data_IF_165898468485
#
_entry.id   IF_165898468485
#
_cell.length_a   1.000
_cell.length_b   1.000
_cell.length_c   1.000
_cell.angle_alpha   90.00
_cell.angle_beta   90.00
_cell.angle_gamma   90.00
#
_symmetry.space_group_name_H-M   'P 1'
#
loop_
_entity.id
_entity.type
_entity.pdbx_description
1 polymer ?
#
# COMPACT_ATOMS: atom_id res chain seq x y z
N UNK A 1 -62.91 50.85 -69.65
CA UNK A 1 -64.14 51.56 -68.95
C UNK A 1 -64.89 50.58 -68.44
N UNK A 2 -65.47 50.49 -67.24
CA UNK A 2 -65.45 51.22 -65.64
C UNK A 2 -64.98 50.07 -65.00
N UNK A 3 -64.92 50.20 -63.51
CA UNK A 3 -65.61 50.98 -62.41
C UNK A 3 -64.30 51.38 -61.50
N UNK A 4 -63.57 52.67 -60.81
CA UNK A 4 -64.92 53.22 -59.60
C UNK A 4 -64.14 52.52 -58.14
N UNK A 5 -64.08 53.03 -57.13
CA UNK A 5 -63.30 54.05 -56.51
C UNK A 5 -63.19 53.87 -54.84
N UNK A 6 -62.44 54.38 -54.03
CA UNK A 6 -61.97 55.97 -53.76
C UNK A 6 -61.27 56.25 -52.03
N UNK A 7 -60.37 56.86 -52.53
CA UNK A 7 -59.95 57.69 -51.20
C UNK A 7 -58.79 57.36 -50.42
N UNK A 8 -58.02 58.02 -49.84
CA UNK A 8 -58.08 58.82 -49.14
C UNK A 8 -58.28 58.91 -47.69
N UNK A 9 -57.20 59.63 -46.36
CA UNK A 9 -55.97 59.94 -46.29
C UNK A 9 -55.70 61.03 -44.87
N UNK A 10 -54.52 60.39 -44.69
CA UNK A 10 -53.99 61.60 -43.08
C UNK A 10 -52.56 61.44 -42.53
N UNK A 11 -51.66 61.98 -43.70
CA UNK A 11 -50.42 62.39 -42.95
C UNK A 11 -51.36 63.19 -41.41
N UNK A 12 -50.28 63.54 -40.45
CA UNK A 12 -48.80 64.38 -40.63
C UNK A 12 -48.30 64.26 -38.80
N UNK A 13 -46.71 64.31 -39.22
CA UNK A 13 -45.69 65.32 -38.12
C UNK A 13 -45.43 63.91 -36.85
N UNK A 14 -44.31 64.09 -36.30
CA UNK A 14 -43.13 64.69 -36.68
C UNK A 14 -41.56 64.41 -35.56
N UNK A 15 -40.36 65.18 -35.55
CA UNK A 15 -39.19 65.31 -35.08
C UNK A 15 -38.47 64.49 -34.88
N UNK A 16 -37.05 65.04 -34.75
CA UNK A 16 -35.29 64.27 -34.64
C UNK A 16 -34.91 63.27 -35.69
N UNK A 17 -33.89 63.95 -36.61
CA UNK A 17 -32.93 64.32 -36.24
C UNK A 17 -32.14 63.26 -35.66
N UNK A 18 -31.45 62.46 -35.65
CA UNK A 18 -29.72 62.89 -36.16
C UNK A 18 -29.00 63.27 -35.02
N UNK A 19 -27.53 63.00 -35.14
CA UNK A 19 -26.71 61.45 -35.56
C UNK A 19 -26.10 60.60 -34.63
N UNK A 20 -25.14 60.13 -35.14
CA UNK A 20 -23.52 59.22 -34.84
C UNK A 20 -23.46 59.57 -33.67
N UNK A 21 -23.04 58.29 -32.54
CA UNK A 21 -22.16 58.38 -31.83
C UNK A 21 -21.29 56.85 -31.44
N UNK A 22 -19.77 57.03 -31.52
CA UNK A 22 -18.72 55.89 -31.45
C UNK A 22 -18.55 55.42 -30.32
N UNK A 23 -17.72 54.59 -30.33
CA UNK A 23 -17.55 53.85 -28.60
C UNK A 23 -18.04 53.32 -27.68
N UNK A 24 -18.84 51.72 -27.92
CA UNK A 24 -19.08 51.19 -26.32
C UNK A 24 -17.50 49.76 -26.26
N UNK A 25 -17.29 50.00 -25.97
CA UNK A 25 -16.32 48.80 -24.96
C UNK A 25 -15.75 47.73 -25.96
N UNK A 26 -14.22 48.03 -26.51
CA UNK A 26 -13.11 46.81 -25.76
C UNK A 26 -13.70 45.14 -25.05
N UNK A 27 -12.71 44.43 -24.79
CA UNK A 27 -12.62 43.23 -24.13
C UNK A 27 -13.11 42.08 -24.81
N UNK A 28 -12.52 41.23 -25.77
CA UNK A 28 -12.73 39.74 -26.46
C UNK A 28 -11.01 39.94 -25.88
N UNK A 29 -10.79 39.37 -25.01
CA UNK A 29 -9.63 39.14 -24.17
C UNK A 29 -8.89 37.80 -24.32
N UNK A 30 -7.89 37.16 -24.68
CA UNK A 30 -7.30 35.94 -24.28
C UNK A 30 -7.71 35.07 -22.99
N UNK A 31 -8.20 34.28 -22.88
CA UNK A 31 -7.47 33.02 -21.96
C UNK A 31 -7.60 31.62 -22.57
N UNK A 32 -6.93 31.28 -23.37
CA UNK A 32 -6.77 29.65 -23.68
C UNK A 32 -7.18 28.83 -22.20
N UNK A 33 -8.79 28.18 -22.03
CA UNK A 33 -8.44 26.81 -21.07
C UNK A 33 -7.51 25.83 -21.30
N UNK A 34 -6.17 26.36 -20.72
CA UNK A 34 -5.35 24.86 -20.08
C UNK A 34 -6.57 24.18 -19.40
N UNK A 35 -6.85 22.77 -19.07
CA UNK A 35 -6.81 22.41 -17.83
C UNK A 35 -5.82 22.65 -17.07
N UNK A 36 -6.00 23.40 -16.43
CA UNK A 36 -4.95 23.67 -15.12
C UNK A 36 -5.74 21.94 -14.38
N UNK A 37 -4.62 21.18 -14.32
CA UNK A 37 -4.75 20.41 -12.88
C UNK A 37 -5.12 20.85 -11.68
N UNK A 38 -5.99 20.85 -11.41
CA UNK A 38 -6.23 21.25 -9.73
C UNK A 38 -5.30 20.02 -8.89
N UNK A 39 -4.20 21.09 -8.35
CA UNK A 39 -3.22 20.47 -7.73
C UNK A 39 -3.48 20.24 -6.05
N UNK A 40 -3.58 19.07 -6.35
CA UNK A 40 -4.58 18.32 -4.88
C UNK A 40 -2.86 18.85 -3.90
N UNK A 41 -3.58 19.76 -2.95
CA UNK A 41 -2.78 19.93 -1.65
C UNK A 41 -1.80 19.00 -1.63
N UNK A 42 -0.43 19.11 -1.27
CA UNK A 42 0.63 18.07 -0.63
C UNK A 42 0.29 17.58 0.43
N UNK A 43 0.27 16.22 0.26
CA UNK A 43 -0.05 15.28 1.53
C UNK A 43 0.99 15.47 2.37
N UNK A 44 0.85 16.51 3.43
CA UNK A 44 1.69 16.32 3.95
C UNK A 44 1.58 15.70 5.57
N UNK A 45 2.91 15.84 6.36
CA UNK A 45 2.91 15.15 7.86
C UNK A 45 2.10 16.30 8.64
N UNK A 46 1.02 15.77 10.01
CA UNK A 46 0.71 16.84 10.43
C UNK A 46 1.91 16.96 11.59
N UNK A 47 2.06 18.75 11.93
CA UNK A 47 2.75 18.96 12.73
C UNK A 47 2.91 18.90 14.53
N UNK A 48 1.60 17.89 14.52
CA UNK A 48 1.53 18.07 16.09
C UNK A 48 2.66 17.45 16.76
N UNK A 49 2.83 17.75 18.23
CA UNK A 49 4.14 17.24 18.92
C UNK A 49 2.96 15.40 19.26
N UNK A 50 4.36 14.81 19.58
CA UNK A 50 3.66 13.27 19.96
C UNK A 50 2.84 13.36 21.13
N UNK A 51 1.65 12.49 20.89
CA UNK A 51 1.33 12.22 22.34
C UNK A 51 2.02 11.32 23.36
N UNK A 52 1.48 11.96 25.04
CA UNK A 52 2.56 11.14 26.12
C UNK A 52 2.52 9.69 25.80
N UNK A 53 1.21 9.61 25.30
CA UNK A 53 0.58 7.93 25.11
C UNK A 53 1.57 7.11 24.15
N UNK A 54 2.22 7.89 22.79
CA UNK A 54 3.11 7.56 21.66
C UNK A 54 4.13 7.18 22.15
N UNK A 55 5.04 7.91 22.71
CA UNK A 55 6.34 8.15 23.71
C UNK A 55 6.50 6.76 24.49
N UNK A 56 5.01 6.73 25.36
CA UNK A 56 5.11 5.40 26.22
C UNK A 56 5.06 4.07 25.70
N UNK A 57 4.66 3.80 24.57
CA UNK A 57 4.45 3.12 23.22
C UNK A 57 5.79 2.98 22.68
N UNK A 58 6.27 3.82 22.16
CA UNK A 58 7.93 3.82 21.72
C UNK A 58 8.81 3.26 22.66
N UNK A 59 8.76 3.92 24.09
CA UNK A 59 9.45 3.35 25.03
C UNK A 59 9.35 1.36 25.29
N UNK A 60 7.81 0.98 25.02
CA UNK A 60 7.64 -0.29 25.72
C UNK A 60 8.00 -1.28 24.26
N UNK A 61 8.18 -0.61 22.96
CA UNK A 61 8.31 -1.61 21.97
C UNK A 61 10.16 -1.10 22.32
N UNK A 62 10.81 -0.60 22.79
CA UNK A 62 11.98 -0.60 22.53
C UNK A 62 12.84 -1.50 23.91
N UNK A 63 11.79 -1.57 25.30
CA UNK A 63 11.92 -2.41 26.31
C UNK A 63 11.98 -3.57 25.89
N UNK A 64 11.18 -4.22 24.85
CA UNK A 64 11.28 -5.60 24.16
C UNK A 64 12.01 -5.98 24.15
N UNK A 65 12.78 -4.57 22.86
CA UNK A 65 13.64 -5.45 22.07
C UNK A 65 14.93 -5.71 22.96
N UNK A 66 15.59 -4.36 23.95
CA UNK A 66 16.02 -4.96 24.72
C UNK A 66 16.15 -6.33 26.30
N UNK A 67 15.04 -6.73 26.17
CA UNK A 67 14.52 -7.75 26.94
C UNK A 67 14.47 -9.23 25.81
N UNK A 68 14.19 -9.48 24.84
CA UNK A 68 14.14 -9.93 23.97
C UNK A 68 16.00 -10.25 22.87
N UNK A 69 16.46 -9.33 23.45
CA UNK A 69 17.83 -9.69 22.89
C UNK A 69 18.30 -11.13 22.96
N UNK A 70 19.19 -11.57 22.00
CA UNK A 70 19.83 -12.82 22.29
C UNK A 70 20.70 -12.92 23.19
N UNK A 71 20.67 -13.52 24.16
CA UNK A 71 21.84 -13.38 25.07
C UNK A 71 22.92 -15.27 24.85
N UNK A 72 23.72 -14.93 24.60
CA UNK A 72 24.50 -16.13 24.10
C UNK A 72 24.18 -17.93 24.68
N UNK A 73 23.94 -17.76 25.45
CA UNK A 73 23.07 -19.47 26.02
C UNK A 73 21.48 -19.19 26.04
N UNK A 74 20.64 -18.33 25.25
CA UNK A 74 19.21 -18.46 25.10
C UNK A 74 18.57 -19.48 24.27
N UNK A 75 17.21 -20.15 25.01
CA UNK A 75 16.94 -21.04 23.97
C UNK A 75 16.41 -20.89 22.26
N UNK A 76 16.28 -21.40 22.09
CA UNK A 76 15.86 -20.96 20.84
C UNK A 76 14.47 -20.50 19.95
N UNK A 77 13.65 -20.78 21.07
CA UNK A 77 12.38 -20.09 21.16
C UNK A 77 12.44 -18.48 21.29
N UNK A 78 13.91 -17.74 22.05
CA UNK A 78 13.80 -16.44 22.13
C UNK A 78 14.27 -16.15 20.96
N UNK A 79 15.49 -16.75 20.35
CA UNK A 79 16.09 -16.48 19.13
C UNK A 79 14.89 -16.27 17.56
N UNK A 80 14.02 -17.18 18.12
CA UNK A 80 12.80 -16.80 16.90
C UNK A 80 11.88 -15.96 17.53
N UNK A 81 11.68 -15.44 18.50
CA UNK A 81 11.28 -14.36 18.88
C UNK A 81 11.70 -13.13 18.07
N UNK A 82 12.72 -13.43 18.66
CA UNK A 82 14.06 -11.92 18.64
C UNK A 82 14.33 -11.80 17.00
N UNK A 83 13.96 -12.86 16.13
CA UNK A 83 14.42 -12.55 14.51
C UNK A 83 12.53 -12.13 14.23
N UNK A 84 11.44 -12.81 14.55
CA UNK A 84 10.42 -12.11 14.26
C UNK A 84 10.32 -10.92 14.73
N UNK A 85 10.23 -10.32 15.79
CA UNK A 85 10.39 -8.87 16.52
C UNK A 85 11.19 -8.12 15.90
N UNK A 86 12.44 -8.39 15.16
CA UNK A 86 13.18 -7.26 14.27
C UNK A 86 12.50 -7.31 12.86
N UNK A 87 11.99 -8.64 12.32
CA UNK A 87 11.11 -8.22 10.94
C UNK A 87 9.95 -7.43 11.34
N UNK A 88 9.20 -7.26 12.57
CA UNK A 88 8.51 -6.67 12.53
C UNK A 88 8.47 -4.74 13.14
N UNK A 89 9.55 -4.63 13.65
CA UNK A 89 10.38 -3.62 13.74
C UNK A 89 10.98 -2.86 12.24
N UNK A 90 11.51 -3.57 11.45
CA UNK A 90 11.91 -3.11 9.71
C UNK A 90 10.62 -2.56 9.32
N UNK A 91 9.64 -3.25 9.22
CA UNK A 91 8.21 -2.20 8.74
C UNK A 91 8.27 -0.36 9.51
N UNK A 92 8.29 -0.33 10.73
CA UNK A 92 8.41 0.95 10.95
C UNK A 92 9.22 1.73 10.49
N UNK A 93 10.65 0.94 9.63
CA UNK A 93 11.78 1.76 8.86
C UNK A 93 11.39 2.12 7.84
N UNK A 94 9.71 1.61 7.17
CA UNK A 94 9.09 1.99 5.77
C UNK A 94 8.84 3.61 6.11
N UNK A 95 9.05 4.17 6.81
CA UNK A 95 8.38 5.52 7.01
C UNK A 95 9.97 6.58 6.55
N UNK A 96 11.30 6.33 6.44
CA UNK A 96 12.17 7.29 6.35
C UNK A 96 12.51 7.70 5.00
N UNK A 97 11.93 6.97 3.66
CA UNK A 97 12.11 7.61 2.82
C UNK A 97 11.24 8.61 2.83
N UNK A 98 10.32 9.03 2.96
CA UNK A 98 9.08 9.84 3.68
C UNK A 98 10.03 11.15 4.38
N UNK A 99 10.65 10.83 5.45
CA UNK A 99 10.96 12.05 6.26
C UNK A 99 12.22 12.68 5.27
N UNK A 100 12.80 11.65 4.83
CA UNK A 100 14.17 12.61 3.73
C UNK A 100 13.17 13.79 2.58
N UNK A 101 12.04 13.30 2.67
CA UNK A 101 11.53 14.23 1.02
C UNK A 101 9.72 14.48 1.22
N UNK A 102 9.84 14.98 2.32
CA UNK A 102 9.24 15.25 3.19
C UNK A 102 7.49 16.70 2.47
N UNK A 103 7.99 16.96 1.50
CA UNK A 103 7.01 17.53 0.17
C UNK A 103 6.91 17.39 -1.04
N UNK A 104 6.70 15.94 -1.03
CA UNK A 104 6.04 15.12 -2.06
C UNK A 104 4.63 15.47 -2.68
N UNK A 105 4.86 16.21 -3.70
CA UNK A 105 3.86 16.06 -5.18
C UNK A 105 2.96 15.07 -5.52
N UNK A 106 1.93 14.66 -6.00
CA UNK A 106 1.52 13.82 -6.16
C UNK A 106 2.25 12.46 -7.42
N UNK A 107 3.18 13.33 -8.28
CA UNK A 107 3.64 12.32 -9.31
C UNK A 107 4.70 11.82 -8.13
N UNK A 108 5.31 12.18 -7.33
CA UNK A 108 6.26 11.79 -6.74
C UNK A 108 5.62 10.22 -5.78
N UNK A 109 4.63 10.64 -5.13
CA UNK A 109 3.91 9.89 -4.60
C UNK A 109 3.51 8.01 -5.57
N UNK A 110 2.65 8.96 -6.41
CA UNK A 110 2.60 7.69 -7.36
C UNK A 110 3.85 6.78 -8.07
N UNK A 111 5.07 7.73 -8.35
CA UNK A 111 6.17 7.20 -8.38
C UNK A 111 6.68 6.42 -7.18
N UNK A 112 6.47 6.49 -5.94
CA UNK A 112 6.45 5.53 -4.84
C UNK A 112 5.94 4.37 -5.06
N UNK A 113 4.13 4.51 -4.73
CA UNK A 113 3.85 3.09 -5.00
C UNK A 113 4.15 2.14 -6.25
N UNK A 114 4.34 2.72 -7.30
CA UNK A 114 4.83 2.31 -8.56
C UNK A 114 6.21 1.58 -7.95
N UNK A 115 7.31 2.53 -7.31
CA UNK A 115 8.08 1.38 -6.38
C UNK A 115 7.75 0.22 -5.20
N UNK A 116 6.86 0.69 -4.93
CA UNK A 116 6.32 -0.53 -3.77
C UNK A 116 5.55 -1.32 -4.34
N UNK A 117 4.80 -1.40 -5.63
CA UNK A 117 4.06 -2.32 -6.48
C UNK A 117 5.14 -3.23 -7.31
N UNK A 118 6.20 -2.95 -7.43
CA UNK A 118 7.53 -3.18 -8.37
C UNK A 118 7.93 -4.33 -7.09
N UNK A 119 8.58 -3.87 -5.98
CA UNK A 119 8.76 -4.69 -5.22
C UNK A 119 8.08 -5.45 -4.36
N UNK A 120 6.82 -5.68 -4.18
CA UNK A 120 5.99 -6.34 -3.57
C UNK A 120 5.70 -7.46 -5.07
N UNK A 121 5.72 -7.15 -5.93
CA UNK A 121 5.76 -8.35 -7.27
C UNK A 121 6.91 -9.06 -6.97
N UNK A 122 7.77 -8.56 -7.15
CA UNK A 122 8.91 -9.65 -7.19
C UNK A 122 8.90 -10.13 -5.39
N UNK A 123 8.58 -9.72 -4.33
CA UNK A 123 8.16 -10.96 -3.19
C UNK A 123 7.35 -11.55 -3.30
N UNK A 124 6.21 -11.38 -4.03
CA UNK A 124 5.19 -12.04 -4.41
C UNK A 124 5.78 -13.17 -5.25
N UNK A 125 6.37 -13.43 -6.05
CA UNK A 125 7.07 -14.53 -6.77
C UNK A 125 8.13 -15.38 -6.03
N UNK A 126 9.02 -14.62 -5.20
CA UNK A 126 9.94 -15.22 -4.15
C UNK A 126 9.03 -16.27 -3.15
N UNK A 127 7.77 -15.81 -2.48
CA UNK A 127 6.80 -16.63 -1.51
C UNK A 127 6.44 -17.65 -2.32
N UNK A 128 5.81 -17.41 -3.72
CA UNK A 128 5.31 -18.52 -5.04
C UNK A 128 6.21 -19.58 -4.94
N UNK A 129 7.49 -19.26 -5.49
CA UNK A 129 8.43 -20.36 -5.71
C UNK A 129 8.91 -21.01 -4.76
N UNK A 130 8.99 -20.56 -3.41
CA UNK A 130 9.88 -21.21 -2.10
C UNK A 130 8.44 -22.37 -1.87
N UNK A 131 7.23 -21.96 -1.93
CA UNK A 131 6.04 -22.67 -1.66
C UNK A 131 6.08 -23.93 -2.57
N UNK A 132 5.97 -23.34 -4.38
CA UNK A 132 6.29 -24.38 -5.03
C UNK A 132 7.50 -25.20 -5.07
N UNK A 133 8.71 -25.26 -4.01
CA UNK A 133 9.95 -26.11 -4.34
C UNK A 133 9.44 -26.94 -2.77
N UNK A 134 8.73 -26.23 -1.71
CA UNK A 134 9.00 -27.08 -0.40
C UNK A 134 7.67 -27.98 -0.44
N UNK A 135 8.25 -29.49 -0.69
CA UNK A 135 7.77 -30.49 -0.52
C UNK A 135 7.33 -31.22 1.11
N UNK A 136 6.68 -30.82 2.09
CA UNK A 136 6.87 -31.35 3.28
C UNK A 136 6.54 -32.69 3.24
N UNK A 137 5.48 -33.29 2.07
CA UNK A 137 4.71 -34.52 2.80
C UNK A 137 4.64 -34.32 1.09
N UNK A 138 5.43 -35.75 0.06
CA UNK A 138 4.92 -36.50 -0.94
C UNK A 138 3.91 -37.06 -0.49
N UNK A 139 2.66 -36.64 -1.23
CA UNK A 139 1.63 -37.33 -1.14
C UNK A 139 1.16 -37.31 -2.62
N UNK A 140 -0.09 -37.64 -2.67
CA UNK A 140 -1.11 -36.93 -4.28
C UNK A 140 -1.11 -36.09 -4.76
N UNK A 141 -0.77 -35.09 -4.16
CA UNK A 141 -1.15 -33.23 -3.85
C UNK A 141 0.21 -32.36 -4.21
N UNK A 142 1.31 -32.74 -5.28
CA UNK A 142 2.27 -32.31 -5.01
C UNK A 142 2.25 -30.58 -4.58
N UNK A 143 3.51 -30.15 -3.95
CA UNK A 143 3.72 -28.27 -3.50
C UNK A 143 3.24 -27.74 -4.37
N UNK A 144 2.79 -27.75 -6.15
CA UNK A 144 3.07 -26.81 -6.60
C UNK A 144 1.32 -26.80 -7.05
N UNK A 145 0.42 -27.85 -6.94
CA UNK A 145 -0.93 -28.04 -6.87
C UNK A 145 -1.60 -27.17 -5.50
N UNK A 146 -0.66 -27.98 -4.71
CA UNK A 146 -0.67 -26.81 -3.11
C UNK A 146 -0.71 -25.48 -3.12
N UNK A 147 0.42 -24.98 -4.09
CA UNK A 147 0.72 -23.55 -3.74
C UNK A 147 -0.34 -23.07 -4.61
N UNK A 148 -0.37 -23.21 -5.93
CA UNK A 148 -1.05 -22.38 -7.04
C UNK A 148 -2.74 -22.27 -6.26
N UNK A 149 -3.31 -23.45 -5.54
CA UNK A 149 -4.48 -23.40 -4.45
C UNK A 149 -4.08 -22.58 -3.76
N UNK A 150 -3.44 -22.35 -2.68
CA UNK A 150 -3.11 -20.93 -2.03
C UNK A 150 -2.94 -19.68 -2.84
N UNK A 151 -2.46 -19.52 -3.93
CA UNK A 151 -2.77 -18.19 -5.16
C UNK A 151 -3.90 -17.83 -4.96
N UNK A 152 -4.54 -18.88 -5.55
CA UNK A 152 -6.06 -18.18 -5.72
C UNK A 152 -6.72 -18.16 -4.42
N UNK A 153 -6.68 -18.72 -3.76
CA UNK A 153 -7.41 -18.59 -2.34
C UNK A 153 -7.22 -17.37 -2.17
N UNK A 154 -5.76 -16.99 -1.75
CA UNK A 154 -5.62 -15.48 -1.31
C UNK A 154 -5.95 -14.02 -2.13
N UNK A 155 -5.67 -14.58 -3.72
CA UNK A 155 -6.49 -13.47 -4.26
C UNK A 155 -7.72 -12.83 -4.27
N UNK A 156 -8.49 -14.22 -4.39
CA UNK A 156 -10.05 -14.23 -4.16
C UNK A 156 -10.41 -13.90 -2.98
N UNK A 157 -9.44 -14.12 -1.49
CA UNK A 157 -9.83 -13.70 -0.28
C UNK A 157 -9.59 -11.66 -0.05
N UNK A 158 -8.73 -11.16 -0.99
CA UNK A 158 -8.61 -9.84 -1.04
C UNK A 158 -9.74 -9.04 -1.47
N UNK A 159 -10.67 -10.07 -2.48
CA UNK A 159 -11.65 -9.31 -3.82
C UNK A 159 -13.09 -9.31 -2.67
N UNK A 160 -12.78 -10.70 -1.93
CA UNK A 160 -14.09 -10.93 -0.84
C UNK A 160 -13.87 -9.87 -0.03
N UNK A 161 -12.91 -9.41 0.78
CA UNK A 161 -12.67 -8.71 1.41
C UNK A 161 -12.66 -7.21 1.37
N UNK A 162 -12.41 -6.74 -0.07
CA UNK A 162 -12.63 -5.44 -0.14
C UNK A 162 -14.33 -5.17 -0.13
N UNK A 163 -15.09 -6.05 -0.79
CA UNK A 163 -16.53 -6.22 -1.32
C UNK A 163 -17.18 -6.17 0.22
N UNK A 164 -16.54 -7.10 1.12
CA UNK A 164 -17.12 -6.89 2.32
C UNK A 164 -17.29 -5.94 3.36
N UNK A 165 -16.03 -5.13 3.11
CA UNK A 165 -15.57 -3.55 3.38
C UNK A 165 -16.71 -2.43 2.99
N UNK A 166 -16.61 -2.39 1.64
CA UNK A 166 -18.19 -1.55 0.62
C UNK A 166 -19.10 -1.67 1.59
N UNK A 167 -19.84 -3.28 1.79
CA UNK A 167 -20.76 -2.84 2.68
C UNK A 167 -21.01 -2.18 3.98
N UNK A 168 -19.68 -2.43 4.72
CA UNK A 168 -19.78 -1.37 5.99
C UNK A 168 -20.04 0.42 5.39
N UNK A 169 -20.17 0.75 4.59
CA UNK A 169 -19.52 2.17 4.01
C UNK A 169 -20.95 3.23 5.39
N UNK A 170 -22.15 2.53 5.38
CA UNK A 170 -23.25 3.48 5.26
C UNK A 170 -23.42 3.65 6.67
N UNK A 171 -22.29 3.23 8.16
CA UNK A 171 -22.18 4.21 8.85
C UNK A 171 -21.41 5.35 9.53
N UNK A 172 -22.56 6.44 8.70
CA UNK A 172 -21.78 7.70 9.17
C UNK A 172 -21.37 7.95 10.62
N UNK A 173 -19.99 8.03 10.47
CA UNK A 173 -19.77 8.78 11.39
C UNK A 173 -19.69 10.31 11.26
N UNK A 174 -20.29 10.82 11.99
CA UNK A 174 -20.11 12.60 11.81
C UNK A 174 -18.57 13.16 11.86
N UNK A 175 -18.79 13.63 10.58
CA UNK A 175 -17.44 15.02 10.62
C UNK A 175 -16.26 14.42 10.12
N UNK A 176 -16.41 13.74 9.52
CA UNK A 176 -14.76 13.19 8.50
C UNK A 176 -14.99 13.12 6.97
N UNK A 177 -14.11 12.83 6.23
CA UNK A 177 -14.65 12.78 4.63
C UNK A 177 -14.25 11.64 4.48
N UNK A 178 -15.03 10.67 4.47
CA UNK A 178 -15.41 9.19 4.49
C UNK A 178 -14.78 7.99 3.59
N UNK A 179 -13.92 8.65 2.48
CA UNK A 179 -13.20 7.76 1.43
C UNK A 179 -11.87 7.70 1.80
N UNK A 180 -11.43 8.06 2.62
CA UNK A 180 -9.65 7.91 2.89
C UNK A 180 -9.53 6.99 3.46
N UNK A 181 -10.51 6.44 5.01
CA UNK A 181 -10.40 5.88 5.73
C UNK A 181 -10.84 4.23 5.49
N UNK A 182 -11.41 3.86 4.66
CA UNK A 182 -11.83 2.50 3.98
C UNK A 182 -10.51 1.91 3.41
N UNK A 183 -9.46 2.58 2.20
CA UNK A 183 -8.11 2.17 1.79
C UNK A 183 -7.31 1.92 2.60
N UNK A 184 -7.31 2.68 3.73
CA UNK A 184 -6.60 2.90 4.98
C UNK A 184 -6.85 1.26 6.20
N UNK A 185 -8.26 0.95 6.15
CA UNK A 185 -8.34 0.09 6.75
C UNK A 185 -8.69 -1.56 5.94
N UNK A 186 -8.72 -1.45 4.96
CA UNK A 186 -8.33 -2.24 4.25
C UNK A 186 -6.93 -2.71 3.50
N UNK A 187 -5.93 -1.57 3.74
CA UNK A 187 -4.80 -2.41 3.65
C UNK A 187 -4.22 -2.13 4.66
N UNK A 188 -4.25 -1.73 6.15
CA UNK A 188 -4.27 -2.58 7.41
C UNK A 188 -4.46 -3.52 7.81
N UNK A 189 -5.54 -4.04 7.54
CA UNK A 189 -6.38 -5.60 7.72
C UNK A 189 -5.33 -6.28 6.70
N UNK A 190 -5.45 -6.44 5.91
CA UNK A 190 -4.48 -7.03 4.29
C UNK A 190 -3.11 -7.46 4.69
N UNK A 191 -2.51 -5.96 5.19
CA UNK A 191 -1.12 -6.16 5.67
C UNK A 191 -0.90 -6.92 6.65
N UNK A 192 -1.79 -6.68 7.66
CA UNK A 192 -1.43 -7.54 9.25
C UNK A 192 -1.64 -9.42 9.25
N UNK A 193 -2.95 -9.61 7.66
CA UNK A 193 -2.95 -11.04 7.49
C UNK A 193 -1.98 -11.89 6.51
N UNK A 194 -0.88 -10.55 6.13
CA UNK A 194 0.06 -11.27 5.30
C UNK A 194 1.25 -10.98 6.45
N UNK A 195 1.43 -10.62 7.06
CA UNK A 195 2.86 -10.79 8.38
C UNK A 195 2.16 -11.84 9.40
N UNK A 196 0.83 -11.74 9.27
CA UNK A 196 0.77 -13.48 10.08
C UNK A 196 0.68 -14.53 9.03
N UNK A 197 1.39 -14.18 7.39
CA UNK A 197 1.60 -15.71 7.18
C UNK A 197 3.28 -15.53 7.06
N UNK A 198 3.84 -14.67 7.00
CA UNK A 198 5.42 -14.51 7.42
C UNK A 198 5.78 -14.84 8.56
N UNK A 199 4.84 -14.77 9.66
CA UNK A 199 5.21 -15.08 10.97
C UNK A 199 5.33 -16.46 11.25
N UNK A 200 4.56 -17.42 10.16
CA UNK A 200 4.39 -18.74 10.31
C UNK A 200 5.75 -19.06 9.13
N UNK A 201 6.08 -17.75 8.57
CA UNK A 201 7.10 -18.44 7.77
C UNK A 201 8.27 -18.42 8.04
N UNK A 202 9.13 -17.35 9.12
CA UNK A 202 9.61 -17.12 10.35
C UNK A 202 9.92 -18.55 11.17
N UNK A 203 8.74 -18.78 12.04
CA UNK A 203 8.73 -19.90 13.05
C UNK A 203 9.21 -21.33 12.25
N UNK A 204 8.59 -21.57 11.17
CA UNK A 204 8.59 -23.30 10.43
C UNK A 204 10.09 -23.19 10.03
N UNK A 205 10.98 -22.08 9.12
CA UNK A 205 12.40 -21.89 8.89
C UNK A 205 13.40 -21.85 9.85
N UNK A 206 12.92 -21.59 10.98
CA UNK A 206 13.53 -21.98 12.34
C UNK A 206 13.40 -23.61 12.58
N UNK A 207 12.99 -24.52 12.07
CA UNK A 207 12.99 -25.97 12.31
C UNK A 207 13.43 -26.71 11.66
N UNK A 208 13.78 -28.04 11.95
CA UNK A 208 14.83 -29.06 11.70
C UNK A 208 15.98 -29.27 11.89
N UNK A 209 17.15 -29.84 11.16
CA UNK A 209 18.48 -29.97 11.20
C UNK A 209 19.25 -28.45 10.93
N UNK A 210 19.03 -27.69 10.40
CA UNK A 210 19.93 -26.30 9.93
C UNK A 210 18.67 -25.59 9.78
N UNK A 211 17.70 -25.42 11.27
CA UNK A 211 16.31 -24.58 11.07
C UNK A 211 17.66 -23.25 11.76
N UNK A 212 18.54 -23.25 12.54
CA UNK A 212 19.17 -22.01 13.22
C UNK A 212 19.55 -21.09 12.18
N UNK A 213 20.20 -21.34 11.12
CA UNK A 213 21.10 -20.81 10.11
C UNK A 213 19.72 -20.01 8.94
N UNK A 214 19.14 -21.18 8.49
CA UNK A 214 18.13 -21.20 7.46
C UNK A 214 16.96 -20.02 8.08
N UNK A 215 16.57 -20.36 9.35
CA UNK A 215 15.63 -18.99 10.01
C UNK A 215 16.00 -17.83 9.81
N UNK A 216 17.95 -17.51 10.29
CA UNK A 216 18.04 -16.31 10.58
C UNK A 216 18.65 -15.36 9.13
N UNK A 217 18.66 -16.40 8.48
CA UNK A 217 18.85 -16.02 6.73
C UNK A 217 17.94 -15.28 6.50
N UNK A 218 16.12 -16.48 6.32
CA UNK A 218 15.27 -15.80 6.27
C UNK A 218 14.10 -14.46 6.96
N UNK A 219 14.57 -14.56 7.88
CA UNK A 219 14.49 -13.35 9.07
C UNK A 219 15.14 -12.22 8.48
N UNK A 220 15.99 -12.05 8.35
CA UNK A 220 16.87 -11.18 7.85
C UNK A 220 16.69 -10.62 6.01
N UNK A 221 16.33 -11.81 5.34
CA UNK A 221 15.72 -11.39 3.99
C UNK A 221 13.91 -10.55 3.72
N UNK A 222 13.39 -11.21 4.86
CA UNK A 222 11.92 -10.43 5.54
C UNK A 222 12.39 -9.30 6.05
N UNK A 223 13.23 -8.92 6.94
CA UNK A 223 13.79 -7.61 7.44
C UNK A 223 13.93 -6.69 6.66
N UNK A 224 14.78 -7.19 5.11
CA UNK A 224 14.88 -6.41 3.98
C UNK A 224 13.37 -6.09 3.54
N UNK A 225 11.96 -6.87 3.51
CA UNK A 225 11.20 -6.82 2.43
C UNK A 225 10.05 -5.87 3.31
N UNK A 226 10.29 -6.22 4.78
CA UNK A 226 8.74 -5.47 5.49
C UNK A 226 9.89 -3.89 5.40
N UNK A 227 10.40 -3.01 5.08
CA UNK A 227 10.89 -1.60 4.59
C UNK A 227 10.07 -1.24 3.14
N UNK A 228 10.37 -1.88 2.15
CA UNK A 228 9.40 -1.65 0.90
C UNK A 228 8.09 -1.72 1.81
N UNK A 229 7.31 -2.95 2.77
CA UNK A 229 5.97 -2.97 2.89
C UNK A 229 5.44 -2.06 3.98
N UNK A 230 6.05 -1.06 4.89
CA UNK A 230 5.93 -0.47 5.95
C UNK A 230 5.69 1.31 4.83
N UNK A 231 6.56 0.87 3.88
CA UNK A 231 6.69 2.26 2.55
C UNK A 231 5.17 2.43 2.60
N UNK A 232 4.67 1.43 1.98
CA UNK A 232 3.52 1.17 1.20
C UNK A 232 2.19 1.67 1.86
N UNK A 233 2.01 1.12 3.48
CA UNK A 233 1.46 1.56 4.12
C UNK A 233 1.29 2.88 4.66
N UNK A 234 2.96 3.06 4.63
CA UNK A 234 3.02 4.46 4.88
C UNK A 234 2.64 5.54 3.97
N UNK A 235 2.76 5.66 2.85
CA UNK A 235 1.75 6.32 1.70
C UNK A 235 0.59 6.10 1.77
N UNK A 236 -0.10 5.29 1.85
CA UNK A 236 -1.46 5.55 2.15
C UNK A 236 -2.08 6.36 3.42
N UNK A 237 -1.77 6.49 4.35
CA UNK A 237 -1.57 7.00 5.38
C UNK A 237 -1.17 9.17 5.59
N UNK A 238 -0.38 9.24 4.01
CA UNK A 238 0.03 10.72 4.37
C UNK A 238 -1.17 11.07 3.80
N UNK A 239 -1.06 12.71 4.14
CA UNK A 239 -2.64 13.18 3.88
C UNK A 239 -3.98 13.46 4.50
N UNK A 240 -3.38 11.81 5.56
CA UNK A 240 -4.51 12.11 6.78
C UNK A 240 -3.88 12.39 7.88
N UNK A 241 -4.52 12.90 9.34
CA UNK A 241 -4.19 13.86 10.23
C UNK A 241 -3.18 12.71 11.16
N UNK A 242 -2.37 12.45 10.58
CA UNK A 242 -1.49 11.41 11.59
C UNK A 242 0.13 12.43 11.85
N UNK A 243 1.08 12.02 12.80
CA UNK A 243 2.49 12.38 12.71
C UNK A 243 3.43 11.18 11.96
N UNK A 244 4.37 11.37 11.70
CA UNK A 244 5.27 10.75 11.32
C UNK A 244 5.43 9.43 12.35
N UNK A 245 5.59 9.92 13.91
CA UNK A 245 5.71 8.86 14.84
C UNK A 245 4.63 8.12 14.97
N UNK A 246 3.31 8.33 14.53
CA UNK A 246 2.22 7.44 14.39
C UNK A 246 2.36 6.71 13.15
N UNK A 247 2.72 7.21 12.04
CA UNK A 247 2.55 6.39 10.81
C UNK A 247 3.60 5.14 10.95
N UNK A 248 4.74 5.83 11.57
CA UNK A 248 5.75 4.68 11.55
C UNK A 248 5.11 3.52 13.12
N UNK A 249 4.68 4.15 13.88
CA UNK A 249 3.71 3.16 14.80
C UNK A 249 2.66 2.33 14.17
N UNK A 250 1.93 2.20 13.14
CA UNK A 250 1.09 1.71 12.28
C UNK A 250 1.24 0.93 11.50
N UNK A 251 2.89 0.98 10.69
CA UNK A 251 3.44 0.47 10.08
C UNK A 251 4.02 -0.99 10.94
N UNK A 252 4.57 -1.07 12.09
CA UNK A 252 4.81 -1.71 13.30
C UNK A 252 3.60 -2.50 13.78
N UNK A 253 2.76 -1.70 14.04
CA UNK A 253 1.49 -2.70 14.37
C UNK A 253 0.27 -3.44 13.14
N UNK A 254 0.53 -3.43 12.24
CA UNK A 254 0.33 -4.31 10.90
C UNK A 254 1.20 -5.29 11.39
N UNK A 255 2.13 -5.51 11.43
CA UNK A 255 3.45 -6.42 11.49
C UNK A 255 3.64 -7.28 12.89
N UNK A 256 2.98 -6.91 14.12
CA UNK A 256 3.07 -7.50 15.26
C UNK A 256 2.42 -8.96 15.09
N UNK A 257 2.09 -9.44 13.87
CA UNK A 257 1.15 -10.72 13.79
C UNK A 257 2.73 -11.46 14.05
N UNK A 258 3.81 -11.28 13.33
CA UNK A 258 5.10 -12.25 13.01
C UNK A 258 5.99 -12.63 14.36
N UNK A 259 6.09 -11.64 15.15
CA UNK A 259 6.76 -12.24 16.65
C UNK A 259 5.85 -13.26 16.92
N UNK A 260 4.27 -12.94 17.50
CA UNK A 260 3.26 -13.53 17.84
C UNK A 260 3.51 -15.15 17.19
N UNK A 261 3.25 -15.24 16.03
CA UNK A 261 3.22 -16.33 15.01
C UNK A 261 4.49 -17.32 14.67
N UNK A 262 5.51 -16.72 15.16
CA UNK A 262 6.60 -17.11 14.96
C UNK A 262 7.30 -18.30 15.84
N UNK A 263 7.20 -18.02 17.18
CA UNK A 263 6.90 -18.95 18.74
C UNK A 263 5.86 -20.10 18.43
N UNK A 264 4.81 -20.24 18.13
CA UNK A 264 3.66 -21.14 17.71
C UNK A 264 4.37 -22.06 16.60
N UNK A 265 4.80 -21.36 15.35
CA UNK A 265 4.59 -21.80 14.37
C UNK A 265 6.20 -22.48 14.41
N UNK A 266 6.93 -22.45 15.09
CA UNK A 266 8.38 -22.63 15.62
C UNK A 266 7.83 -24.02 16.52
N UNK A 267 7.13 -24.11 17.57
CA UNK A 267 6.87 -24.77 18.41
C UNK A 267 5.80 -26.44 17.90
N UNK A 268 5.35 -26.38 17.16
CA UNK A 268 4.21 -27.03 16.26
C UNK A 268 4.54 -26.75 14.81
N UNK A 269 5.80 -27.07 14.05
CA UNK A 269 6.57 -27.18 13.05
C UNK A 269 5.73 -28.33 12.12
N UNK A 270 5.56 -29.69 12.56
CA UNK A 270 4.84 -30.35 11.98
C UNK A 270 3.28 -30.49 11.54
N UNK A 271 2.78 -29.61 12.81
CA UNK A 271 1.79 -29.28 12.50
C UNK A 271 1.35 -28.07 10.80
N UNK A 272 2.40 -27.18 10.94
CA UNK A 272 2.69 -26.29 9.80
C UNK A 272 3.07 -26.49 8.51
N UNK A 273 3.96 -27.86 8.97
CA UNK A 273 4.72 -27.80 7.49
C UNK A 273 3.38 -28.10 6.56
N UNK A 274 2.86 -29.32 6.80
CA UNK A 274 1.53 -29.26 5.46
C UNK A 274 0.54 -28.22 4.73
N UNK A 275 0.53 -27.25 5.75
CA UNK A 275 -0.20 -26.00 4.76
C UNK A 275 1.27 -25.38 4.43
N UNK A 276 2.11 -24.99 4.77
CA UNK A 276 3.42 -24.15 4.36
C UNK A 276 2.94 -23.57 3.28
N UNK A 277 3.21 -24.73 1.47
CA UNK A 277 2.95 -24.28 0.61
C UNK A 277 1.74 -23.54 -0.13
N UNK A 278 0.43 -24.10 0.72
CA UNK A 278 -1.02 -22.86 1.05
C UNK A 278 -0.41 -21.76 1.14
N UNK A 279 -0.25 -21.81 2.72
CA UNK A 279 0.48 -20.26 3.29
C UNK A 279 1.13 -19.26 2.20
N UNK A 280 2.24 -20.13 1.98
CA UNK A 280 3.12 -19.28 0.94
C UNK A 280 2.29 -18.37 -0.16
N UNK A 281 1.37 -19.60 -0.92
CA UNK A 281 0.67 -19.50 -1.92
C UNK A 281 -0.02 -18.08 -1.68
N UNK A 282 -0.99 -18.29 -0.60
CA UNK A 282 -1.58 -17.74 -0.26
C UNK A 282 -1.72 -16.14 0.15
N UNK A 283 -0.22 -16.18 0.75
CA UNK A 283 0.53 -14.86 0.92
C UNK A 283 0.84 -14.14 -0.44
N UNK A 284 1.44 -14.94 -1.13
CA UNK A 284 1.88 -14.61 -2.94
C UNK A 284 0.72 -14.23 -3.49
N UNK A 285 -0.34 -14.77 -3.25
CA UNK A 285 -1.45 -14.41 -4.34
C UNK A 285 -2.18 -13.18 -3.97
N UNK A 286 -1.93 -12.86 -2.22
CA UNK A 286 -2.88 -11.52 -1.71
C UNK A 286 -2.08 -10.30 -2.15
N UNK A 287 -0.84 -10.38 -2.26
CA UNK A 287 0.10 -9.59 -2.49
C UNK A 287 0.21 -9.23 -3.71
N UNK A 288 0.18 -10.29 -4.85
CA UNK A 288 -0.04 -9.73 -5.70
C UNK A 288 -0.83 -9.19 -6.49
N UNK A 289 -2.05 -9.16 -5.76
CA UNK A 289 -3.57 -8.24 -5.75
C UNK A 289 -3.15 -7.17 -5.38
N UNK A 290 -2.27 -6.63 -4.26
CA UNK A 290 -2.54 -5.53 -3.36
C UNK A 290 -1.28 -4.97 -4.99
N UNK A 291 -0.73 -5.37 -5.07
CA UNK A 291 0.74 -4.76 -6.32
C UNK A 291 0.18 -4.21 -7.46
N UNK A 292 -0.65 -5.38 -7.72
CA UNK A 292 -1.23 -4.88 -8.85
C UNK A 292 -2.46 -3.97 -9.41
N UNK A 293 -3.34 -4.17 -8.46
CA UNK A 293 -5.15 -3.86 -8.26
C UNK A 293 -4.90 -2.23 -7.97
N UNK A 294 -4.13 -2.56 -6.57
CA UNK A 294 -4.15 -1.08 -5.87
C UNK A 294 -3.07 0.07 -5.40
N UNK A 295 -1.44 -0.62 -5.66
CA UNK A 295 -0.81 0.14 -5.91
C UNK A 295 -0.17 0.59 -7.34
N UNK A 296 -0.20 -0.26 -8.21
CA UNK A 296 0.29 0.25 -9.42
C UNK A 296 -0.84 0.79 -10.57
N UNK A 297 -2.41 1.04 -9.93
CA UNK A 297 -3.49 1.37 -10.57
C UNK A 297 -3.12 2.73 -9.64
N UNK A 298 -3.12 2.80 -8.15
CA UNK A 298 -3.18 4.21 -7.67
C UNK A 298 -1.69 5.38 -8.34
N UNK A 299 -0.79 4.23 -8.45
CA UNK A 299 0.67 4.79 -8.79
C UNK A 299 -0.27 5.67 -10.34
N UNK A 300 -0.84 4.59 -11.18
CA UNK A 300 -1.65 5.42 -12.38
C UNK A 300 -2.31 6.59 -12.23
N UNK A 301 -3.11 6.42 -11.00
CA UNK A 301 -3.79 7.79 -10.91
C UNK A 301 -3.15 9.50 -10.81
N UNK A 302 -2.00 8.69 -9.93
CA UNK A 302 -1.01 10.08 -9.66
C UNK A 302 0.07 10.41 -10.67
N UNK A 303 0.67 9.42 -11.73
CA UNK A 303 1.05 9.94 -12.87
C UNK A 303 0.93 10.22 -14.22
N UNK A 304 -0.37 9.52 -14.15
CA UNK A 304 -0.79 9.62 -15.64
C UNK A 304 -0.36 8.95 -16.82
N UNK A 305 1.01 7.75 -16.13
CA UNK A 305 1.72 7.39 -17.66
C UNK A 305 2.12 5.82 -16.87
N UNK A 306 1.48 5.20 -17.80
CA UNK A 306 1.80 3.49 -18.11
C UNK A 306 3.09 3.08 -17.80
N UNK A 307 3.85 3.72 -18.92
CA UNK A 307 5.26 3.36 -19.00
C UNK A 307 6.28 4.01 -18.13
N UNK A 308 5.91 5.62 -17.36
CA UNK A 308 6.73 5.29 -16.39
C UNK A 308 6.36 4.41 -14.70
N UNK A 309 5.24 4.32 -14.46
CA UNK A 309 4.36 2.82 -14.05
C UNK A 309 4.96 2.03 -13.65
N UNK A 310 5.13 0.80 -14.77
CA UNK A 310 5.19 0.05 -15.22
C UNK A 310 6.82 0.09 -15.74
N UNK A 311 7.60 0.91 -15.83
CA UNK A 311 9.30 0.43 -15.58
C UNK A 311 10.10 1.12 -14.63
N UNK A 312 9.04 2.10 -13.39
CA UNK A 312 9.48 2.03 -12.48
C UNK A 312 9.32 0.50 -11.74
N UNK A 313 8.39 -0.37 -11.48
CA UNK A 313 7.97 -1.07 -11.17
C UNK A 313 8.75 -2.21 -11.74
N UNK A 314 8.79 -2.10 -12.84
CA UNK A 314 9.74 -3.18 -13.28
C UNK A 314 11.67 -3.39 -13.17
N UNK A 315 12.14 -2.15 -12.59
CA UNK A 315 13.40 -1.74 -11.99
C UNK A 315 13.42 -2.11 -10.74
N UNK A 316 12.77 -1.92 -10.18
CA UNK A 316 12.03 -1.82 -8.40
C UNK A 316 12.46 -3.26 -8.10
N UNK A 317 11.33 -3.68 -8.96
CA UNK A 317 11.33 -5.42 -8.86
C UNK A 317 12.17 -6.30 -8.71
N UNK A 318 13.12 -5.76 -10.12
CA UNK A 318 14.33 -6.17 -10.28
C UNK A 318 15.47 -5.93 -9.15
N UNK A 319 15.60 -4.82 -8.87
CA UNK A 319 16.12 -4.44 -7.77
C UNK A 319 16.14 -5.17 -6.65
N UNK A 320 14.77 -5.42 -6.02
CA UNK A 320 14.34 -6.26 -5.06
C UNK A 320 14.87 -7.61 -5.42
N UNK A 321 14.49 -8.48 -6.40
CA UNK A 321 15.03 -9.71 -6.89
C UNK A 321 16.52 -9.91 -6.68
N UNK A 322 17.32 -9.20 -7.29
CA UNK A 322 18.44 -9.20 -7.20
C UNK A 322 18.83 -8.86 -5.61
N UNK A 323 18.30 -8.46 -4.80
CA UNK A 323 18.87 -8.22 -3.14
C UNK A 323 18.65 -9.92 -2.46
N UNK A 324 17.56 -10.59 -2.71
CA UNK A 324 16.82 -11.37 -2.51
C UNK A 324 18.00 -13.00 -2.77
N UNK A 325 17.96 -12.33 -4.54
CA UNK A 325 19.49 -13.50 -4.95
C UNK A 325 20.47 -13.64 -4.55
N UNK A 326 21.05 -11.94 -3.57
CA UNK A 326 22.20 -11.59 -3.17
C UNK A 326 22.40 -12.17 -2.05
N UNK A 327 21.17 -12.36 -1.07
CA UNK A 327 21.21 -12.83 0.36
C UNK A 327 20.92 -14.51 0.41
N UNK A 328 20.37 -14.76 -0.82
CA UNK A 328 20.35 -16.64 -1.01
C UNK A 328 21.63 -17.55 -1.13
N UNK A 329 22.68 -16.86 -1.75
CA UNK A 329 23.78 -17.18 -2.06
C UNK A 329 25.07 -16.98 -0.96
#
# INVERSE_FOLDING_TARGET
MPSTRSGSSSTPRSQGKSPSRATRKQSGMRKGKSSAQQEKAPKSISSRPASPSLLLTFLLLFIITLYTFPTSSSSTKNDVFFYGWMTCLSTGLGVVPIMLLPNMSSYYLGLSNAVAAGMMTSASWSLCSEGWMSDPFPDKLGPEARTLLGVLIGFIFIIITGKFLDKYEHLKVPNKENFKSKKLLLIVFVMTLHSFAEGVGIGVSFGGPHGSTLGKYISVSLAVHNVPEGLAVAIVMLGQDFTLLEIALWCIMTSLPQPVMAVPSYLFIETFLPILPIGLGFAGGAMAYVAVFELALEAYEEVHSWTAVLGVGAISGLCMRMVQEFLHD
#
